data_IF_456370964856
#
_entry.id   IF_456370964856
#
_cell.length_a   1.000
_cell.length_b   1.000
_cell.length_c   1.000
_cell.angle_alpha   90.00
_cell.angle_beta   90.00
_cell.angle_gamma   90.00
#
_symmetry.space_group_name_H-M   'P 1'
#
loop_
_entity.id
_entity.type
_entity.pdbx_description
1 polymer ?
#
# COMPACT_ATOMS: atom_id res chain seq x y z
N UNK A 1 -70.23 -6.86 61.95
CA UNK A 1 -68.87 -6.54 61.87
C UNK A 1 -68.13 -7.70 60.84
N UNK A 2 -67.63 -7.69 59.89
CA UNK A 2 -66.99 -8.23 58.73
C UNK A 2 -66.10 -7.84 58.09
N UNK A 3 -64.76 -8.58 59.07
CA UNK A 3 -63.12 -8.01 58.67
C UNK A 3 -63.13 -8.65 57.15
N UNK A 4 -62.90 -7.95 56.02
CA UNK A 4 -62.05 -8.22 54.87
C UNK A 4 -60.44 -8.09 54.77
N UNK A 5 -60.09 -9.50 54.56
CA UNK A 5 -58.76 -9.46 54.36
C UNK A 5 -57.96 -8.77 53.02
N UNK A 6 -56.97 -8.05 52.58
CA UNK A 6 -56.19 -8.02 51.40
C UNK A 6 -55.80 -8.97 50.75
N UNK A 7 -55.93 -9.79 49.62
CA UNK A 7 -54.93 -10.72 49.60
C UNK A 7 -53.26 -9.71 48.77
N UNK A 8 -52.68 -9.91 49.16
CA UNK A 8 -51.49 -9.31 48.19
C UNK A 8 -50.61 -10.45 47.36
N UNK A 9 -51.33 -9.66 46.33
CA UNK A 9 -49.87 -10.71 45.18
C UNK A 9 -48.82 -10.56 44.85
N UNK A 10 -48.06 -11.32 44.99
CA UNK A 10 -46.62 -11.20 45.17
C UNK A 10 -46.75 -11.46 43.42
N UNK A 11 -46.29 -10.38 42.68
CA UNK A 11 -45.74 -10.40 41.43
C UNK A 11 -44.11 -11.03 41.62
N UNK A 12 -44.08 -12.39 41.14
CA UNK A 12 -42.48 -12.55 41.15
C UNK A 12 -41.70 -12.06 39.67
N UNK A 13 -40.81 -11.38 39.40
CA UNK A 13 -40.08 -10.76 38.48
C UNK A 13 -39.08 -11.70 37.55
N UNK A 14 -39.31 -12.80 37.32
CA UNK A 14 -38.72 -13.52 36.49
C UNK A 14 -37.38 -12.68 35.68
N UNK A 15 -36.09 -11.69 36.35
CA UNK A 15 -34.91 -11.70 35.68
C UNK A 15 -34.53 -13.02 34.57
N UNK A 16 -35.05 -12.74 33.38
CA UNK A 16 -34.12 -13.82 32.43
C UNK A 16 -32.66 -13.01 32.27
N UNK A 17 -31.61 -13.06 32.69
CA UNK A 17 -30.55 -12.99 32.61
C UNK A 17 -29.95 -13.31 31.26
N UNK A 18 -29.83 -12.56 30.50
CA UNK A 18 -29.96 -12.89 28.95
C UNK A 18 -28.19 -13.11 29.55
N UNK A 19 -27.34 -13.73 29.18
CA UNK A 19 -26.01 -14.02 29.09
C UNK A 19 -25.81 -12.39 28.07
N UNK A 20 -25.33 -11.23 29.02
CA UNK A 20 -24.40 -10.41 27.74
C UNK A 20 -22.85 -11.19 27.46
N UNK A 21 -23.24 -11.59 25.84
CA UNK A 21 -22.36 -12.40 25.54
C UNK A 21 -20.99 -11.12 25.21
N UNK A 22 -19.96 -10.70 26.11
CA UNK A 22 -19.14 -10.00 25.86
C UNK A 22 -18.92 -10.31 24.22
N UNK A 23 -19.08 -9.00 23.43
CA UNK A 23 -18.65 -8.85 21.96
C UNK A 23 -17.56 -8.35 22.03
N UNK A 24 -16.14 -9.37 21.50
CA UNK A 24 -14.97 -9.02 21.46
C UNK A 24 -14.70 -8.60 20.29
N UNK A 25 -14.89 -6.96 20.70
CA UNK A 25 -14.61 -5.91 19.54
C UNK A 25 -13.10 -5.94 19.08
N UNK A 26 -12.35 -5.98 17.79
CA UNK A 26 -11.55 -6.45 17.86
C UNK A 26 -10.88 -5.43 16.71
N UNK A 27 -9.95 -4.44 16.68
CA UNK A 27 -9.25 -3.75 15.46
C UNK A 27 -7.70 -4.13 15.70
N UNK A 28 -7.30 -4.77 14.69
CA UNK A 28 -5.94 -4.92 14.39
C UNK A 28 -4.94 -4.16 12.80
N UNK A 29 -4.18 -3.12 13.44
CA UNK A 29 -3.61 -2.67 12.12
C UNK A 29 -2.25 -2.83 12.28
N UNK A 30 -1.14 -2.59 11.47
CA UNK A 30 0.35 -2.53 11.43
C UNK A 30 0.77 -1.01 11.21
N UNK A 31 1.69 -0.25 11.15
CA UNK A 31 2.53 0.71 11.25
C UNK A 31 3.66 0.00 11.05
N UNK A 32 4.31 0.56 9.58
CA UNK A 32 5.37 0.66 9.40
C UNK A 32 6.23 1.99 9.13
N UNK A 33 7.18 2.16 9.83
CA UNK A 33 8.57 3.13 9.65
C UNK A 33 9.76 2.65 8.94
N UNK A 34 10.71 3.73 8.56
CA UNK A 34 11.83 3.24 8.33
C UNK A 34 12.60 4.43 6.89
N UNK A 35 13.65 3.98 6.20
CA UNK A 35 14.22 4.40 5.15
C UNK A 35 14.62 3.74 3.87
N UNK A 36 14.20 4.26 2.96
CA UNK A 36 14.51 3.95 1.64
C UNK A 36 15.61 4.90 0.65
N UNK A 37 16.10 3.73 0.10
CA UNK A 37 16.87 4.46 -1.37
C UNK A 37 15.89 4.49 -2.51
N UNK A 38 15.41 5.35 -3.59
CA UNK A 38 14.63 5.69 -4.18
C UNK A 38 15.23 6.43 -5.57
N UNK A 39 14.44 6.30 -6.53
CA UNK A 39 14.54 7.10 -7.36
C UNK A 39 14.42 8.85 -7.30
N UNK A 40 14.99 9.99 -7.76
CA UNK A 40 14.64 10.91 -7.46
C UNK A 40 13.20 11.46 -7.92
N UNK A 41 12.96 10.77 -9.21
CA UNK A 41 11.63 10.59 -9.86
C UNK A 41 11.80 9.70 -10.79
N UNK A 42 9.94 9.01 -11.60
CA UNK A 42 10.45 8.18 -12.53
C UNK A 42 11.04 8.30 -13.38
N UNK A 43 11.98 7.59 -13.86
CA UNK A 43 12.57 7.85 -15.00
C UNK A 43 14.47 8.73 -14.43
N UNK A 44 14.70 9.14 -13.01
CA UNK A 44 16.18 9.38 -12.48
C UNK A 44 17.23 8.61 -12.88
N UNK A 45 17.84 8.92 -13.51
CA UNK A 45 19.57 8.44 -12.78
C UNK A 45 19.74 8.25 -11.91
N UNK A 46 19.37 9.41 -11.12
CA UNK A 46 19.61 9.87 -9.57
C UNK A 46 18.89 8.98 -8.36
N UNK A 47 19.48 8.82 -7.54
CA UNK A 47 18.92 8.52 -6.10
C UNK A 47 18.80 8.95 -5.10
N UNK A 48 17.66 9.36 -4.27
CA UNK A 48 17.43 10.08 -2.87
C UNK A 48 17.59 8.96 -1.87
N UNK A 49 17.83 9.06 -0.54
CA UNK A 49 17.50 8.70 0.15
C UNK A 49 16.19 9.45 1.53
N UNK A 50 15.11 9.06 1.37
CA UNK A 50 14.05 9.47 1.85
C UNK A 50 13.60 8.30 2.88
N UNK A 51 12.24 8.87 3.85
CA UNK A 51 11.67 7.96 5.03
C UNK A 51 10.72 7.24 4.00
N UNK A 52 10.46 6.45 4.53
CA UNK A 52 9.65 4.71 4.18
C UNK A 52 8.63 4.73 5.16
N UNK A 53 7.32 4.25 4.93
CA UNK A 53 6.34 4.11 6.00
C UNK A 53 4.91 3.27 4.87
N UNK A 54 4.37 2.91 5.53
CA UNK A 54 2.80 2.42 5.24
C UNK A 54 2.07 1.85 6.78
N UNK A 55 0.95 1.76 6.15
CA UNK A 55 0.01 1.29 7.41
C UNK A 55 -0.75 -0.07 6.61
N UNK A 56 -0.95 -1.20 7.56
CA UNK A 56 -1.72 -2.27 6.90
C UNK A 56 -2.84 -2.31 8.11
N UNK A 57 -3.71 -3.17 7.16
CA UNK A 57 -4.75 -3.56 8.02
C UNK A 57 -4.96 -4.88 8.29
N UNK A 58 -5.48 -5.52 9.20
CA UNK A 58 -5.23 -7.13 9.51
C UNK A 58 -6.77 -7.36 9.82
N UNK A 59 -7.02 -7.07 10.47
CA UNK A 59 -9.12 -7.45 10.69
C UNK A 59 -9.30 -6.23 11.54
N UNK A 60 -11.10 -6.44 11.56
CA UNK A 60 -11.87 -5.95 12.34
C UNK A 60 -12.50 -6.65 12.75
N UNK A 61 -13.43 -6.76 14.02
CA UNK A 61 -14.19 -7.30 14.19
C UNK A 61 -15.40 -6.40 15.54
N UNK A 62 -16.32 -6.55 14.49
CA UNK A 62 -17.24 -5.42 15.55
C UNK A 62 -19.02 -6.20 15.57
N UNK A 63 -19.36 -6.59 16.88
CA UNK A 63 -20.64 -7.01 16.66
C UNK A 63 -20.38 -8.39 15.72
N UNK A 64 -21.30 -8.63 14.74
CA UNK A 64 -21.78 -9.87 13.82
C UNK A 64 -20.82 -9.21 12.39
N UNK A 65 -19.96 -7.76 12.44
CA UNK A 65 -19.16 -7.60 11.45
C UNK A 65 -18.08 -8.07 11.55
N UNK A 66 -17.58 -8.95 10.84
CA UNK A 66 -16.12 -9.39 10.70
C UNK A 66 -15.61 -9.40 9.36
N UNK A 67 -14.46 -8.61 9.27
CA UNK A 67 -13.63 -8.40 8.31
C UNK A 67 -11.89 -8.49 8.32
N UNK A 68 -11.41 -9.14 7.69
CA UNK A 68 -9.84 -10.08 8.05
C UNK A 68 -9.87 -10.71 8.90
N UNK A 69 -9.05 -11.36 9.68
CA UNK A 69 -8.73 -11.77 10.62
C UNK A 69 -8.10 -11.13 11.83
N UNK A 70 -8.37 -10.07 12.84
CA UNK A 70 -7.27 -9.42 14.36
C UNK A 70 -6.35 -10.63 14.84
N UNK A 71 -7.20 -11.86 14.55
CA UNK A 71 -5.84 -12.73 15.71
C UNK A 71 -4.82 -13.61 14.45
N UNK A 72 -5.41 -13.12 13.32
CA UNK A 72 -4.33 -13.89 12.17
C UNK A 72 -3.38 -13.26 12.07
N UNK A 73 -2.26 -14.16 11.51
CA UNK A 73 -0.91 -13.50 10.79
C UNK A 73 -0.57 -12.06 9.89
N UNK A 74 0.02 -11.22 10.42
CA UNK A 74 0.17 -9.96 10.11
C UNK A 74 0.47 -9.80 8.71
N UNK A 75 1.12 -10.91 7.99
CA UNK A 75 2.24 -10.68 7.32
C UNK A 75 2.04 -12.29 6.57
N UNK A 76 1.43 -12.19 4.90
CA UNK A 76 1.06 -13.08 4.08
C UNK A 76 0.37 -13.77 4.80
N UNK A 77 -0.67 -13.96 5.74
CA UNK A 77 -1.99 -14.60 6.06
C UNK A 77 -2.43 -15.49 4.79
N UNK A 78 -2.59 -16.89 5.01
CA UNK A 78 -3.12 -17.48 4.55
C UNK A 78 -4.92 -17.31 4.35
N UNK A 79 -4.79 -17.43 2.47
CA UNK A 79 -6.46 -17.20 2.09
C UNK A 79 -6.51 -15.83 0.97
N UNK A 80 -7.78 -16.03 0.51
CA UNK A 80 -8.10 -14.61 -0.33
C UNK A 80 -8.36 -13.42 0.93
N UNK A 81 -7.76 -12.38 0.56
CA UNK A 81 -8.12 -10.83 1.23
C UNK A 81 -8.46 -10.02 0.28
N UNK A 82 -8.90 -8.79 1.33
CA UNK A 82 -9.07 -7.36 0.83
C UNK A 82 -8.38 -6.85 1.85
N UNK A 83 -7.38 -5.60 1.04
CA UNK A 83 -6.86 -4.30 2.52
C UNK A 83 -6.61 -3.22 1.40
N UNK A 84 -6.51 -2.31 2.70
CA UNK A 84 -6.29 -0.89 1.87
C UNK A 84 -5.06 -1.07 1.04
N UNK A 85 -5.05 -0.08 0.48
CA UNK A 85 -3.63 0.15 -0.53
C UNK A 85 -3.05 1.79 -0.57
N UNK A 86 -2.43 1.97 -0.05
CA UNK A 86 -1.61 3.34 0.06
C UNK A 86 -0.18 4.03 -0.53
N UNK A 87 0.08 4.70 -1.05
CA UNK A 87 0.98 5.17 -1.92
C UNK A 87 1.71 6.44 -1.62
N UNK A 88 2.90 7.09 -1.23
CA UNK A 88 3.07 8.22 -1.75
C UNK A 88 4.14 8.52 -2.16
N UNK A 89 3.89 9.50 -3.44
CA UNK A 89 4.49 9.68 -4.41
C UNK A 89 5.94 11.30 -4.50
N UNK A 90 7.20 11.45 -3.94
CA UNK A 90 7.51 12.65 -3.65
C UNK A 90 7.15 13.38 -5.13
N UNK A 91 7.26 14.62 -4.76
CA UNK A 91 7.58 15.96 -5.55
C UNK A 91 8.41 15.60 -6.43
N UNK A 92 8.65 16.09 -7.94
CA UNK A 92 9.16 16.57 -9.05
C UNK A 92 9.50 17.43 -9.17
N UNK A 93 10.50 18.26 -8.70
CA UNK A 93 11.24 19.56 -9.49
C UNK A 93 11.48 19.56 -10.73
N UNK A 94 10.84 20.88 -11.93
CA UNK A 94 11.56 21.27 -12.69
C UNK A 94 12.79 22.17 -12.66
N UNK A 95 14.13 21.31 -12.25
CA UNK A 95 15.34 21.71 -11.82
C UNK A 95 16.44 20.44 -12.31
N UNK A 96 17.42 21.14 -12.48
CA UNK A 96 18.83 19.92 -13.19
C UNK A 96 18.63 19.48 -14.07
N UNK A 97 18.26 18.52 -14.88
CA UNK A 97 17.97 18.02 -15.79
C UNK A 97 16.52 17.79 -16.45
N UNK A 98 16.10 18.69 -15.56
CA UNK A 98 14.41 19.15 -15.69
C UNK A 98 14.14 20.22 -16.08
N UNK A 99 14.97 21.40 -15.99
CA UNK A 99 15.40 22.47 -15.75
C UNK A 99 13.93 22.96 -17.22
N UNK A 100 13.10 24.36 -16.45
CA UNK A 100 11.95 24.41 -17.84
C UNK A 100 10.65 23.37 -17.67
N UNK A 101 10.95 22.22 -17.07
CA UNK A 101 9.22 21.67 -16.34
C UNK A 101 8.63 22.04 -15.57
N UNK A 102 7.39 22.05 -15.25
CA UNK A 102 6.84 22.40 -14.37
C UNK A 102 7.04 21.47 -13.59
N UNK A 103 6.66 21.82 -11.87
CA UNK A 103 6.51 21.05 -10.77
C UNK A 103 5.67 20.43 -10.45
N UNK A 104 5.84 18.73 -10.69
CA UNK A 104 4.68 17.69 -10.09
C UNK A 104 4.66 17.74 -8.58
N UNK A 105 3.17 18.19 -8.22
CA UNK A 105 3.35 18.34 -6.69
C UNK A 105 3.57 16.71 -6.23
N UNK A 106 3.76 16.60 -4.83
CA UNK A 106 3.02 15.31 -4.04
C UNK A 106 2.19 14.84 -4.20
N UNK A 107 1.92 13.14 -4.26
CA UNK A 107 0.56 13.21 -4.51
C UNK A 107 0.24 12.12 -3.93
N UNK A 108 -0.71 11.62 -2.97
CA UNK A 108 -1.19 10.34 -1.99
C UNK A 108 -2.30 9.53 -2.41
N UNK A 109 -2.01 8.00 -2.71
CA UNK A 109 -2.86 7.63 -3.62
C UNK A 109 -3.58 6.42 -2.35
N UNK A 110 -4.52 6.28 -2.84
CA UNK A 110 -5.26 4.94 -1.62
C UNK A 110 -6.54 4.25 -2.61
N UNK A 111 -6.45 3.17 -2.02
CA UNK A 111 -7.16 2.38 -2.69
C UNK A 111 -7.68 0.78 -2.37
N UNK A 112 -7.18 0.18 -3.01
CA UNK A 112 -7.89 -1.23 -2.30
C UNK A 112 -6.63 -2.49 -3.11
N UNK A 113 -6.12 -3.56 -2.03
CA UNK A 113 -5.70 -4.53 -2.68
C UNK A 113 -6.20 -5.63 -2.23
N UNK A 114 -6.58 -6.45 -3.34
CA UNK A 114 -7.02 -8.01 -3.50
C UNK A 114 -5.61 -8.77 -3.82
N UNK A 115 -5.78 -9.71 -2.66
CA UNK A 115 -4.86 -10.73 -2.90
C UNK A 115 -4.84 -11.63 -2.63
N UNK A 116 -4.62 -13.06 -2.88
CA UNK A 116 -4.42 -14.66 -2.12
C UNK A 116 -2.84 -14.88 -1.91
N UNK A 117 -2.89 -15.64 -0.55
CA UNK A 117 -1.58 -16.44 -0.35
C UNK A 117 -1.90 -17.95 0.24
N UNK A 118 -1.00 -18.63 -0.20
CA UNK A 118 -0.80 -20.14 -0.11
C UNK A 118 0.60 -20.34 1.26
N UNK A 119 0.89 -21.50 1.42
CA UNK A 119 2.18 -21.41 1.80
C UNK A 119 3.27 -20.76 1.33
N UNK A 120 3.33 -21.25 -0.46
CA UNK A 120 4.21 -20.88 -1.13
C UNK A 120 4.32 -19.78 -2.24
N UNK A 121 2.83 -19.32 -2.10
CA UNK A 121 2.70 -18.46 -2.95
C UNK A 121 1.82 -16.88 -2.58
N UNK A 122 2.20 -15.87 -2.97
CA UNK A 122 1.45 -15.12 -3.19
C UNK A 122 0.73 -13.84 -4.34
N UNK A 123 0.09 -13.76 -4.71
CA UNK A 123 -0.78 -12.94 -5.58
C UNK A 123 -1.10 -11.85 -5.03
N UNK A 124 -1.03 -10.77 -6.10
CA UNK A 124 -1.98 -9.53 -5.64
C UNK A 124 -1.91 -8.71 -6.80
N UNK A 125 -3.34 -7.78 -6.76
CA UNK A 125 -3.50 -6.81 -7.60
C UNK A 125 -3.65 -5.16 -6.62
N UNK A 126 -3.50 -4.41 -6.81
CA UNK A 126 -4.16 -3.38 -6.83
C UNK A 126 -4.70 -1.86 -7.42
N UNK A 127 -5.51 -1.09 -7.09
CA UNK A 127 -6.29 0.05 -7.90
C UNK A 127 -6.07 0.61 -6.84
N UNK A 128 -5.57 2.29 -7.24
CA UNK A 128 -5.23 3.15 -6.09
C UNK A 128 -5.69 4.60 -7.02
N UNK A 129 -6.08 5.31 -6.60
CA UNK A 129 -6.67 6.82 -7.05
C UNK A 129 -6.12 7.80 -6.03
N UNK A 130 -5.04 8.83 -6.88
CA UNK A 130 -4.46 10.14 -6.36
C UNK A 130 -5.19 10.70 -6.07
N UNK A 131 -5.60 10.99 -4.33
CA UNK A 131 -6.48 11.78 -3.53
C UNK A 131 -6.08 13.44 -3.36
N UNK A 132 -4.57 12.89 -3.40
CA UNK A 132 -3.82 14.29 -3.09
C UNK A 132 -2.63 14.49 -4.41
N UNK A 133 -2.99 15.50 -5.21
CA UNK A 133 -1.59 15.47 -6.32
C UNK A 133 -2.02 15.18 -7.73
N UNK A 134 -1.65 14.06 -8.42
CA UNK A 134 -2.23 13.92 -9.79
C UNK A 134 -3.51 13.90 -9.87
N UNK A 135 -4.55 13.27 -8.79
CA UNK A 135 -5.62 13.21 -9.19
C UNK A 135 -6.39 11.89 -10.15
N UNK A 136 -5.68 10.62 -10.42
CA UNK A 136 -5.07 9.80 -11.66
C UNK A 136 -5.90 8.67 -10.96
N UNK A 137 -5.65 7.24 -11.32
CA UNK A 137 -6.09 6.23 -11.52
C UNK A 137 -4.39 5.29 -11.63
N UNK A 138 -4.03 4.66 -10.64
CA UNK A 138 -2.73 3.73 -10.64
C UNK A 138 -3.14 2.23 -10.01
N UNK A 139 -1.93 1.30 -10.29
CA UNK A 139 -2.00 0.38 -9.42
C UNK A 139 -0.61 -0.69 -10.23
N UNK A 140 -0.90 -1.92 -9.54
CA UNK A 140 0.23 -2.75 -9.51
C UNK A 140 -0.23 -4.31 -9.52
N UNK A 141 0.16 -4.82 -10.08
CA UNK A 141 -0.09 -6.45 -9.80
C UNK A 141 1.01 -7.30 -9.92
N UNK A 142 1.29 -8.27 -9.04
CA UNK A 142 2.05 -8.46 -8.15
C UNK A 142 2.22 -10.38 -7.69
N UNK A 143 3.47 -11.04 -7.70
CA UNK A 143 3.20 -12.76 -7.16
C UNK A 143 4.58 -12.57 -6.40
N UNK A 144 4.76 -13.66 -5.55
CA UNK A 144 5.85 -13.58 -4.66
C UNK A 144 6.24 -15.69 -4.28
N UNK A 145 6.94 -15.64 -5.17
CA UNK A 145 7.42 -17.27 -4.00
C UNK A 145 7.86 -16.99 -2.52
N UNK A 146 7.37 -17.57 -1.66
CA UNK A 146 7.33 -17.17 -0.22
C UNK A 146 8.37 -18.63 0.39
N UNK A 147 9.08 -18.16 0.98
CA UNK A 147 9.78 -18.84 1.71
C UNK A 147 9.76 -18.39 3.37
N UNK A 148 9.54 -19.18 4.54
CA UNK A 148 9.12 -19.14 5.74
C UNK A 148 9.95 -20.68 6.54
N UNK A 149 10.40 -19.93 7.65
CA UNK A 149 11.18 -20.79 8.45
C UNK A 149 10.37 -20.96 10.03
N UNK A 150 10.81 -22.08 10.95
CA UNK A 150 10.39 -22.45 11.88
C UNK A 150 10.41 -20.81 13.04
N UNK A 151 11.54 -19.79 13.08
CA UNK A 151 11.72 -18.47 13.69
C UNK A 151 10.07 -17.49 13.42
N UNK A 152 9.55 -17.80 12.13
CA UNK A 152 9.02 -16.79 12.06
C UNK A 152 9.38 -16.04 10.62
N UNK A 153 10.77 -16.27 10.53
CA UNK A 153 11.12 -15.37 9.15
C UNK A 153 10.89 -15.62 7.51
N UNK A 154 10.44 -14.32 6.70
CA UNK A 154 9.33 -14.56 5.67
C UNK A 154 10.69 -13.90 5.12
N UNK A 155 10.72 -14.81 3.80
CA UNK A 155 11.48 -14.41 2.76
C UNK A 155 10.36 -14.44 1.01
N UNK A 156 10.47 -13.04 0.21
CA UNK A 156 9.20 -13.08 -0.60
C UNK A 156 10.20 -12.64 -1.78
N UNK A 157 9.84 -13.79 -2.82
CA UNK A 157 10.90 -12.89 -3.84
C UNK A 157 9.69 -12.94 -5.29
N UNK A 158 9.72 -12.20 -6.09
CA UNK A 158 8.96 -11.98 -7.67
C UNK A 158 8.70 -11.13 -8.00
N UNK A 159 7.64 -11.18 -9.30
CA UNK A 159 7.78 -10.38 -10.35
C UNK A 159 6.70 -9.41 -9.87
N UNK A 160 6.62 -7.67 -10.46
CA UNK A 160 5.74 -6.88 -10.12
C UNK A 160 5.67 -5.97 -11.71
N UNK A 161 4.29 -5.78 -11.78
CA UNK A 161 3.98 -4.70 -12.70
C UNK A 161 3.05 -4.03 -12.60
N UNK A 162 3.44 -2.45 -13.02
CA UNK A 162 2.79 -0.90 -12.07
C UNK A 162 2.21 -0.11 -13.80
N UNK A 163 0.72 -0.52 -13.34
CA UNK A 163 0.46 0.54 -14.94
C UNK A 163 -0.40 1.72 -14.38
N UNK A 164 -0.87 2.56 -14.93
CA UNK A 164 -1.39 4.35 -14.43
C UNK A 164 -2.47 4.05 -15.57
N UNK A 165 -3.84 5.06 -15.80
CA UNK A 165 -4.39 5.62 -16.38
C UNK A 165 -3.51 6.56 -17.41
N UNK A 166 -4.24 7.31 -18.51
CA UNK A 166 -3.37 7.99 -19.30
C UNK A 166 -3.20 9.39 -18.43
N UNK A 167 -3.94 10.24 -17.36
CA UNK A 167 -3.44 10.92 -16.58
C UNK A 167 -2.13 10.82 -15.66
N UNK A 168 -2.13 9.67 -15.51
CA UNK A 168 -0.71 9.28 -14.24
C UNK A 168 -0.23 9.30 -15.31
N UNK A 169 0.23 9.26 -16.14
CA UNK A 169 1.16 8.79 -17.49
C UNK A 169 1.58 9.93 -17.72
N UNK A 170 0.71 11.02 -18.20
CA UNK A 170 0.97 12.30 -18.51
C UNK A 170 1.63 13.33 -17.48
N UNK A 171 0.97 12.51 -16.16
CA UNK A 171 1.40 13.82 -15.03
C UNK A 171 3.34 13.57 -15.29
N UNK A 172 3.47 12.63 -14.83
CA UNK A 172 4.81 11.12 -14.79
C UNK A 172 5.87 11.22 -16.29
N UNK A 173 5.20 11.41 -17.16
CA UNK A 173 6.05 10.93 -18.28
C UNK A 173 5.58 11.66 -19.14
N UNK A 174 4.49 12.78 -19.33
CA UNK A 174 4.58 13.60 -20.45
C UNK A 174 5.28 15.09 -19.98
N UNK A 175 5.55 15.22 -21.52
CA UNK A 175 6.17 16.97 -21.71
C UNK A 175 4.92 17.46 -22.22
N UNK A 176 4.30 18.90 -21.94
CA UNK A 176 3.84 19.49 -22.82
C UNK A 176 4.63 20.47 -23.69
N UNK A 177 3.72 20.71 -24.84
CA UNK A 177 4.29 21.78 -25.85
C UNK A 177 4.89 22.92 -24.85
N UNK A 178 4.57 23.71 -24.24
CA UNK A 178 4.78 24.93 -23.34
C UNK A 178 6.20 24.24 -22.43
N UNK A 179 6.15 23.13 -22.21
CA UNK A 179 7.36 22.91 -21.48
C UNK A 179 8.63 22.74 -22.44
N UNK A 180 8.23 21.54 -23.60
CA UNK A 180 9.08 21.49 -25.06
C UNK A 180 10.03 22.88 -25.41
N UNK A 181 8.96 23.74 -25.16
CA UNK A 181 9.01 25.18 -25.15
C UNK A 181 10.57 25.62 -24.85
N UNK A 182 9.97 25.24 -23.24
CA UNK A 182 11.33 25.98 -22.60
C UNK A 182 12.42 25.45 -21.81
N UNK A 183 12.23 23.85 -22.36
CA UNK A 183 13.43 23.09 -22.15
C UNK A 183 14.41 22.83 -23.93
N UNK A 184 13.96 23.76 -24.55
CA UNK A 184 14.58 23.52 -25.90
C UNK A 184 14.49 22.06 -26.67
N UNK A 185 15.67 22.20 -27.51
CA UNK A 185 16.09 20.59 -27.53
C UNK A 185 15.96 19.45 -26.33
N UNK A 186 16.37 19.89 -25.38
CA UNK A 186 16.70 18.84 -24.68
C UNK A 186 15.09 17.62 -24.15
N UNK A 187 14.02 18.34 -24.00
CA UNK A 187 13.03 17.04 -23.92
C UNK A 187 11.97 17.97 -24.80
N UNK A 188 11.52 16.94 -26.16
CA UNK A 188 10.23 17.06 -27.02
C UNK A 188 9.08 16.90 -26.42
N UNK A 189 8.27 17.68 -26.67
CA UNK A 189 6.76 17.43 -26.58
C UNK A 189 6.44 15.96 -26.70
N UNK A 190 5.69 15.50 -25.51
CA UNK A 190 5.51 13.91 -25.74
C UNK A 190 4.27 13.53 -24.89
N UNK A 191 2.80 13.21 -25.40
CA UNK A 191 1.73 12.85 -24.92
C UNK A 191 1.70 11.26 -24.75
N UNK A 192 1.89 10.85 -23.22
CA UNK A 192 1.91 9.41 -23.24
C UNK A 192 0.20 8.75 -22.99
N UNK A 193 -0.01 7.97 -23.71
CA UNK A 193 -1.04 6.70 -23.13
C UNK A 193 -1.53 5.90 -21.53
N UNK A 194 -2.41 5.66 -21.62
CA UNK A 194 -2.53 5.06 -20.34
C UNK A 194 -1.82 3.35 -20.98
N UNK A 195 -1.50 2.59 -19.70
CA UNK A 195 -1.33 1.55 -19.40
C UNK A 195 -0.02 0.78 -18.58
N UNK A 196 0.81 -0.38 -18.63
CA UNK A 196 1.80 -0.70 -18.54
C UNK A 196 2.66 0.13 -18.25
N UNK A 197 3.57 0.48 -17.36
CA UNK A 197 4.72 1.70 -17.54
C UNK A 197 5.85 1.24 -17.13
N UNK A 198 6.06 0.02 -15.70
CA UNK A 198 6.90 -0.87 -15.65
C UNK A 198 6.68 -2.03 -15.41
N UNK A 199 7.83 -3.31 -15.40
CA UNK A 199 8.01 -4.24 -14.97
C UNK A 199 9.05 -4.20 -14.18
N UNK A 200 9.01 -5.59 -13.02
CA UNK A 200 10.57 -5.32 -12.26
C UNK A 200 10.45 -6.71 -11.26
N UNK A 201 11.36 -6.98 -11.05
CA UNK A 201 11.26 -7.72 -9.60
C UNK A 201 11.73 -7.42 -8.15
N UNK A 202 11.22 -7.78 -7.17
CA UNK A 202 11.09 -7.57 -6.01
C UNK A 202 11.46 -8.52 -5.06
N UNK A 203 12.42 -8.33 -4.02
CA UNK A 203 12.85 -9.64 -2.75
C UNK A 203 12.71 -8.82 -1.68
N UNK A 204 12.07 -9.07 -0.95
CA UNK A 204 11.65 -8.79 0.32
C UNK A 204 11.42 -10.03 1.87
N UNK A 205 12.20 -9.35 2.48
CA UNK A 205 12.60 -10.15 4.40
C UNK A 205 11.49 -9.27 5.34
N UNK A 206 11.11 -10.13 5.41
CA UNK A 206 10.31 -9.96 7.24
C UNK A 206 10.63 -11.04 8.32
N UNK A 207 11.20 -10.04 9.32
CA UNK A 207 11.83 -10.88 10.50
C UNK A 207 11.08 -10.50 12.00
N UNK A 208 10.18 -11.17 13.07
CA UNK A 208 9.71 -10.79 13.93
C UNK A 208 10.69 -10.71 14.86
N UNK A 209 10.61 -9.80 15.58
CA UNK A 209 11.51 -9.50 16.62
C UNK A 209 10.77 -9.62 18.34
N UNK A 210 9.78 -9.98 18.21
CA UNK A 210 8.86 -10.56 19.40
C UNK A 210 7.44 -10.30 18.57
N UNK A 211 6.46 -10.13 20.10
CA UNK A 211 4.70 -10.64 19.88
C UNK A 211 4.24 -9.16 19.00
N UNK A 212 4.71 -7.93 18.95
CA UNK A 212 4.59 -6.76 18.62
C UNK A 212 5.35 -5.95 17.43
N UNK A 213 6.38 -6.67 17.37
CA UNK A 213 7.88 -6.06 16.27
C UNK A 213 8.46 -6.33 15.16
N UNK A 214 8.25 -6.38 14.29
CA UNK A 214 9.01 -6.90 13.32
C UNK A 214 10.08 -5.80 12.58
N UNK A 215 11.29 -6.77 12.20
CA UNK A 215 12.05 -6.05 11.17
C UNK A 215 11.62 -6.23 9.79
N UNK A 216 11.81 -5.22 8.62
CA UNK A 216 11.45 -5.76 7.29
C UNK A 216 12.26 -4.89 6.46
N UNK A 217 12.70 -5.52 4.93
CA UNK A 217 13.67 -5.06 4.12
C UNK A 217 12.76 -5.56 3.15
N UNK A 218 13.53 -4.75 1.46
CA UNK A 218 13.19 -5.18 0.50
C UNK A 218 14.03 -4.53 -0.66
N UNK A 219 14.35 -5.48 -1.54
CA UNK A 219 14.81 -4.51 -2.68
C UNK A 219 14.48 -5.08 -3.93
N UNK A 220 14.03 -3.83 -4.81
CA UNK A 220 13.46 -3.82 -6.43
C UNK A 220 14.33 -3.41 -7.26
N UNK A 221 13.79 -3.80 -8.35
CA UNK A 221 14.69 -3.24 -9.38
C UNK A 221 12.98 -3.47 -10.57
N UNK A 222 12.65 -2.45 -10.79
CA UNK A 222 12.11 -2.27 -12.27
C UNK A 222 12.79 -1.36 -13.31
N UNK A 223 12.08 -1.75 -14.29
CA UNK A 223 12.36 -1.50 -15.98
C UNK A 223 11.14 -0.65 -16.52
N UNK A 224 11.24 0.63 -16.36
CA UNK A 224 10.24 1.22 -17.94
C UNK A 224 10.00 0.53 -18.62
N UNK A 225 8.76 0.71 -19.50
CA UNK A 225 8.29 -0.02 -20.68
C UNK A 225 7.17 0.86 -21.37
N UNK A 226 6.64 0.63 -22.36
CA UNK A 226 6.00 1.51 -23.35
C UNK A 226 6.16 2.88 -23.42
N UNK A 227 5.51 3.75 -23.46
CA UNK A 227 5.22 5.12 -23.41
C UNK A 227 6.54 5.43 -22.21
N UNK A 228 6.52 5.05 -21.05
CA UNK A 228 6.95 5.30 -19.96
C UNK A 228 8.73 5.27 -20.37
N UNK A 229 9.20 4.08 -21.32
CA UNK A 229 10.34 4.11 -21.70
C UNK A 229 10.50 5.02 -22.89
N UNK A 230 9.54 5.56 -23.80
CA UNK A 230 9.91 6.48 -24.69
C UNK A 230 9.76 7.87 -24.31
N UNK A 231 9.83 7.99 -22.99
CA UNK A 231 9.59 9.82 -22.69
C UNK A 231 11.12 10.42 -22.54
N UNK A 232 10.80 11.94 -23.29
CA UNK A 232 12.35 12.39 -23.04
C UNK A 232 12.70 12.43 -21.96
N UNK A 233 12.10 12.50 -20.82
CA UNK A 233 12.27 12.38 -19.30
C UNK A 233 13.11 11.41 -18.92
N UNK A 234 12.67 10.52 -19.64
CA UNK A 234 13.49 8.92 -19.09
C UNK A 234 14.67 8.66 -20.12
N UNK A 235 14.58 8.95 -21.12
CA UNK A 235 15.68 8.78 -22.13
C UNK A 235 16.90 9.90 -21.62
N UNK A 236 16.48 11.22 -20.92
CA UNK A 236 17.61 12.31 -20.30
C UNK A 236 18.16 11.24 -19.35
N UNK A 237 17.17 10.32 -18.32
CA UNK A 237 17.73 10.05 -17.17
C UNK A 237 18.08 8.13 -17.53
N UNK A 238 17.06 7.73 -17.09
CA UNK A 238 17.08 5.96 -16.98
C UNK A 238 15.96 5.15 -16.98
N UNK A 239 16.15 4.10 -17.87
CA UNK A 239 14.55 3.03 -17.62
C UNK A 239 14.62 1.76 -16.77
N UNK A 240 15.66 2.14 -15.86
CA UNK A 240 16.53 1.18 -14.93
C UNK A 240 16.24 1.57 -13.44
N UNK A 241 15.16 1.50 -13.03
CA UNK A 241 14.94 1.66 -11.51
C UNK A 241 15.20 1.09 -10.31
N UNK A 242 16.20 1.30 -9.38
CA UNK A 242 16.39 0.67 -8.25
C UNK A 242 15.93 1.26 -6.93
N UNK A 243 15.09 0.43 -6.31
CA UNK A 243 14.80 0.56 -4.49
C UNK A 243 15.32 -0.14 -3.57
N UNK A 244 15.60 0.08 -2.09
CA UNK A 244 15.87 -0.56 -1.72
C UNK A 244 15.57 0.23 -0.18
N UNK A 245 14.74 -0.29 0.90
CA UNK A 245 14.21 -0.04 1.52
C UNK A 245 14.56 -1.43 2.87
N UNK A 246 14.73 -0.40 4.80
CA UNK A 246 14.59 -0.72 5.39
C UNK A 246 13.88 -0.23 6.53
N UNK A 247 13.34 -1.29 7.18
CA UNK A 247 11.91 -0.50 8.09
C UNK A 247 11.84 -1.38 9.36
N UNK A 248 11.31 -1.08 10.49
CA UNK A 248 10.42 -1.33 11.88
C UNK A 248 9.02 -1.25 11.77
N UNK A 249 8.11 -2.53 11.82
CA UNK A 249 6.62 -2.93 11.99
C UNK A 249 6.37 -2.66 12.87
N UNK A 250 5.39 -1.90 13.81
CA UNK A 250 4.29 -2.54 15.04
C UNK A 250 3.33 -2.99 14.65
N UNK A 251 2.81 -3.88 15.76
CA UNK A 251 1.18 -4.60 15.33
C UNK A 251 0.62 -4.27 16.38
N UNK A 252 -0.76 -3.77 16.55
CA UNK A 252 -1.46 -3.36 17.27
C UNK A 252 -3.08 -4.23 16.91
N UNK A 253 -3.66 -4.76 18.05
CA UNK A 253 -4.54 -5.15 18.26
C UNK A 253 -5.32 -4.46 19.41
N UNK A 254 -6.47 -3.74 19.39
CA UNK A 254 -7.26 -3.48 20.13
C UNK A 254 -8.20 -3.87 20.12
N UNK A 255 -8.80 -4.33 21.14
CA UNK A 255 -9.73 -4.72 21.86
C UNK A 255 -10.55 -4.42 22.66
N UNK A 256 -12.01 -3.97 22.47
CA UNK A 256 -12.92 -3.53 23.25
C UNK A 256 -14.14 -3.65 23.21
#
# INVERSE_FOLDING_TARGET
>A
MRRVFPYAAAAALLSIGLPAQAQDNALAFSLRGGAAVLPDYFGSSNSRVGPTGGIGFTGLRFGSLAIGDPDGPVHFAPGASVRGAFRYIAKRKGKDELQGMEDVKASFEVGLRAHYTTEFWHVYADLRYGVIGHKAIAGEVGGDFLYRDPSGFILNAGPRAEFGNSRFNRTYFGVTEAEAAMTGPALTEFTPSGGFHSVGFEVGAYQPLGPDWAATGAVRYDRLRGDAARSPIVQQGSRNQFRAEIGVTRHFNLRF
#
